data_IF_928735222693
#
_entry.id   IF_928735222693
#
_cell.length_a   1.000
_cell.length_b   1.000
_cell.length_c   1.000
_cell.angle_alpha   90.00
_cell.angle_beta   90.00
_cell.angle_gamma   90.00
#
_symmetry.space_group_name_H-M   'P 1'
#
loop_
_entity.id
_entity.type
_entity.pdbx_description
1 polymer ?
#
# COMPACT_ATOMS: atom_id res chain seq x y z
N UNK A 1 16.10 -36.12 8.10
CA UNK A 1 15.96 -34.87 8.32
C UNK A 1 16.85 -33.46 8.07
N UNK A 2 16.72 -32.92 7.47
CA UNK A 2 17.80 -31.19 7.10
C UNK A 2 17.25 -30.70 8.69
N UNK A 3 18.80 -30.01 9.14
CA UNK A 3 18.39 -29.30 10.14
C UNK A 3 17.73 -28.08 9.76
N UNK A 4 16.72 -26.97 10.94
CA UNK A 4 15.96 -26.22 10.44
C UNK A 4 17.22 -25.08 10.02
N UNK A 5 16.73 -24.16 9.40
CA UNK A 5 17.74 -22.71 9.28
C UNK A 5 17.33 -21.60 10.43
N UNK A 6 18.24 -21.08 10.60
CA UNK A 6 17.98 -19.83 11.67
C UNK A 6 17.05 -19.07 11.92
N UNK A 7 16.39 -18.61 10.26
CA UNK A 7 15.26 -17.72 10.11
C UNK A 7 13.82 -18.85 10.03
N UNK A 8 13.58 -20.39 10.13
CA UNK A 8 13.06 -20.86 10.54
C UNK A 8 12.79 -21.23 11.84
N UNK A 9 13.98 -21.13 12.41
CA UNK A 9 13.92 -21.65 14.38
C UNK A 9 13.13 -20.06 14.97
N UNK A 10 13.77 -19.20 14.42
CA UNK A 10 12.85 -18.06 15.07
C UNK A 10 11.58 -17.38 14.13
N UNK A 11 11.48 -18.15 13.21
CA UNK A 11 9.52 -17.88 12.85
C UNK A 11 9.00 -19.06 13.61
N UNK A 12 9.24 -20.20 13.97
CA UNK A 12 8.29 -21.11 15.26
C UNK A 12 8.62 -20.44 16.39
N UNK A 13 9.69 -19.64 16.97
CA UNK A 13 10.15 -18.92 18.14
C UNK A 13 8.75 -18.07 18.28
N UNK A 14 8.25 -17.47 17.33
CA UNK A 14 7.96 -16.41 17.13
C UNK A 14 5.94 -16.74 17.13
N UNK A 15 6.04 -17.93 16.08
CA UNK A 15 4.67 -18.42 16.29
C UNK A 15 4.05 -19.11 17.76
N UNK A 16 5.50 -19.38 18.20
CA UNK A 16 4.94 -19.96 19.73
C UNK A 16 4.47 -19.00 20.72
N UNK A 17 5.12 -18.20 20.80
CA UNK A 17 5.20 -16.68 21.52
C UNK A 17 3.53 -16.34 21.02
N UNK A 18 3.03 -15.97 19.95
CA UNK A 18 1.71 -15.61 19.38
C UNK A 18 0.55 -16.48 20.18
N UNK A 19 1.43 -18.17 20.02
CA UNK A 19 -0.05 -18.86 20.85
C UNK A 19 -0.25 -18.07 22.42
N UNK A 20 0.87 -17.96 22.60
CA UNK A 20 1.26 -17.87 24.38
C UNK A 20 0.52 -16.39 24.46
N UNK A 21 0.42 -15.63 23.56
CA UNK A 21 -0.11 -14.17 23.96
C UNK A 21 0.71 -13.35 24.50
N UNK A 22 2.14 -13.73 24.72
CA UNK A 22 2.96 -13.35 25.13
C UNK A 22 4.33 -12.15 23.82
N UNK A 23 3.67 -12.44 22.85
CA UNK A 23 4.34 -12.05 21.70
C UNK A 23 4.73 -10.08 21.79
N UNK A 24 3.42 -9.53 22.19
CA UNK A 24 3.31 -8.24 22.44
C UNK A 24 4.57 -7.85 23.26
N UNK A 25 4.55 -8.37 24.34
CA UNK A 25 5.69 -7.69 25.67
C UNK A 25 7.21 -8.18 24.93
N UNK A 26 7.39 -9.15 24.31
CA UNK A 26 8.65 -9.69 23.94
C UNK A 26 8.95 -8.81 22.46
N UNK A 27 7.76 -8.24 22.09
CA UNK A 27 8.81 -7.35 20.59
C UNK A 27 8.82 -5.89 22.02
N UNK A 28 8.35 -5.54 22.54
CA UNK A 28 8.39 -4.44 23.42
C UNK A 28 9.92 -4.32 24.13
N UNK A 29 9.69 -5.54 24.90
CA UNK A 29 11.30 -5.31 25.72
C UNK A 29 12.49 -5.79 24.58
N UNK A 30 12.23 -6.62 23.03
CA UNK A 30 13.56 -6.55 22.15
C UNK A 30 13.68 -4.71 21.94
N UNK A 31 12.36 -4.28 21.39
CA UNK A 31 12.53 -2.87 20.84
C UNK A 31 13.07 -1.81 22.04
N UNK A 32 13.05 -2.22 23.08
CA UNK A 32 13.49 -1.36 24.59
C UNK A 32 15.12 -1.68 24.61
N UNK A 33 15.36 -3.05 24.37
CA UNK A 33 16.66 -3.57 24.43
C UNK A 33 17.67 -2.99 23.20
N UNK A 34 16.78 -3.50 21.92
CA UNK A 34 17.53 -2.27 20.90
C UNK A 34 18.03 -0.73 21.03
N UNK A 35 16.93 -0.03 21.96
CA UNK A 35 17.18 1.25 21.86
C UNK A 35 18.57 1.55 22.72
N UNK A 36 18.24 1.00 23.80
CA UNK A 36 19.81 0.73 24.70
C UNK A 36 20.96 0.21 24.30
N UNK A 37 20.77 -0.38 23.08
CA UNK A 37 22.13 -0.87 23.21
C UNK A 37 22.42 0.21 21.71
N UNK A 38 21.70 0.99 20.86
CA UNK A 38 22.03 2.16 20.20
C UNK A 38 22.69 3.44 20.91
N UNK A 39 22.09 3.16 22.34
CA UNK A 39 22.09 4.72 23.24
C UNK A 39 23.49 4.10 23.33
N UNK A 40 23.87 3.35 24.21
CA UNK A 40 25.42 2.94 24.51
C UNK A 40 26.16 3.11 23.45
N UNK A 41 25.93 2.57 22.00
CA UNK A 41 27.40 3.00 20.96
C UNK A 41 26.84 4.17 20.76
N UNK A 42 26.41 5.47 20.48
CA UNK A 42 25.97 6.88 20.26
C UNK A 42 26.93 7.45 21.52
N UNK A 43 26.85 7.01 22.73
CA UNK A 43 27.53 7.20 23.71
C UNK A 43 29.19 6.72 23.99
N UNK A 44 29.28 5.81 23.35
CA UNK A 44 30.81 5.60 23.22
C UNK A 44 31.30 5.85 22.22
N UNK A 45 30.38 6.70 20.81
CA UNK A 45 30.90 7.30 19.48
C UNK A 45 31.21 8.73 20.19
N UNK A 46 30.33 8.98 21.08
CA UNK A 46 30.53 10.72 21.34
C UNK A 46 31.42 10.99 22.31
N UNK A 47 31.83 10.21 22.95
CA UNK A 47 33.28 10.43 23.77
C UNK A 47 35.05 10.08 22.76
N UNK A 48 34.97 9.72 21.73
CA UNK A 48 36.04 9.65 21.13
C UNK A 48 35.67 10.58 20.56
N UNK A 49 37.34 11.63 19.95
CA UNK A 49 38.20 12.31 19.37
C UNK A 49 36.97 12.73 18.16
N UNK A 50 37.07 13.86 17.97
CA UNK A 50 36.17 14.09 16.56
C UNK A 50 36.36 13.46 15.09
N UNK A 51 38.18 13.41 14.94
CA UNK A 51 38.39 12.83 14.15
C UNK A 51 38.14 11.16 13.73
N UNK A 52 38.37 10.59 14.94
CA UNK A 52 38.11 9.26 15.03
C UNK A 52 36.77 8.73 14.73
N UNK A 53 35.68 9.66 15.27
CA UNK A 53 34.35 9.70 14.91
C UNK A 53 34.00 9.92 13.47
N UNK A 54 34.73 10.92 12.75
CA UNK A 54 34.74 10.87 11.56
C UNK A 54 35.01 9.98 10.27
N UNK A 55 35.73 8.98 10.94
CA UNK A 55 36.72 7.86 10.20
C UNK A 55 35.74 6.95 10.33
N UNK A 56 35.14 6.61 11.71
CA UNK A 56 34.09 5.58 12.13
C UNK A 56 32.92 5.82 11.04
N UNK A 57 32.46 6.78 10.86
CA UNK A 57 31.24 7.33 9.85
C UNK A 57 31.96 6.83 8.45
N UNK A 58 33.22 7.27 7.94
CA UNK A 58 33.12 6.68 6.42
C UNK A 58 33.70 5.43 6.68
N UNK A 59 34.04 4.41 7.52
CA UNK A 59 33.93 3.13 6.83
C UNK A 59 32.76 2.23 7.60
N UNK A 60 31.64 2.58 8.30
CA UNK A 60 30.34 2.74 8.09
C UNK A 60 29.85 2.61 6.77
N UNK A 61 29.57 4.24 6.00
CA UNK A 61 29.46 4.21 4.65
C UNK A 61 30.27 3.38 3.86
N UNK A 62 31.26 3.18 3.49
CA UNK A 62 32.06 2.17 2.62
C UNK A 62 31.18 0.93 2.97
N UNK A 63 31.38 0.26 4.60
CA UNK A 63 30.28 -1.31 4.20
C UNK A 63 29.44 -1.30 3.82
N UNK A 64 28.23 0.06 4.45
CA UNK A 64 27.26 0.06 3.77
C UNK A 64 26.98 -0.21 1.86
N UNK A 65 28.20 0.74 1.39
CA UNK A 65 28.17 0.73 -0.22
C UNK A 65 28.51 -0.45 -0.63
N UNK A 66 29.68 -1.46 -0.26
CA UNK A 66 29.54 -2.66 -0.36
C UNK A 66 28.79 -3.68 -0.29
N UNK A 67 28.08 -3.48 0.92
CA UNK A 67 27.12 -5.01 0.95
C UNK A 67 26.09 -4.73 0.08
N UNK A 68 25.74 -3.04 -0.43
CA UNK A 68 24.41 -3.05 -1.35
C UNK A 68 25.10 -3.56 -2.64
N UNK A 69 26.62 -3.15 -3.49
CA UNK A 69 26.64 -3.53 -4.07
C UNK A 69 27.11 -5.29 -4.30
N UNK A 70 27.20 -5.73 -3.39
CA UNK A 70 27.15 -7.28 -3.33
C UNK A 70 25.65 -7.43 -3.54
N UNK A 71 25.04 -7.16 -3.01
CA UNK A 71 23.48 -7.76 -3.31
C UNK A 71 23.21 -7.15 -4.49
N UNK A 72 23.73 -6.11 -5.17
CA UNK A 72 23.02 -5.75 -6.74
C UNK A 72 23.47 -6.90 -7.38
N UNK A 73 25.11 -7.20 -7.62
CA UNK A 73 25.32 -8.29 -7.80
C UNK A 73 24.80 -9.30 -7.96
N UNK A 74 24.43 -9.93 -7.01
CA UNK A 74 24.02 -11.06 -6.85
C UNK A 74 22.75 -11.13 -6.87
N UNK A 75 21.76 -9.96 -7.44
CA UNK A 75 20.86 -10.08 -8.33
C UNK A 75 20.66 -9.99 -9.45
N UNK A 76 21.84 -9.16 -10.06
CA UNK A 76 21.66 -9.31 -11.70
C UNK A 76 22.04 -10.72 -12.09
N UNK A 77 22.55 -11.47 -10.89
CA UNK A 77 23.25 -12.73 -11.65
C UNK A 77 21.76 -13.86 -11.25
N UNK A 78 20.51 -13.60 -10.73
CA UNK A 78 19.60 -14.53 -10.48
C UNK A 78 18.43 -13.81 -11.29
N UNK A 79 18.65 -13.04 -12.46
CA UNK A 79 17.14 -12.79 -13.10
C UNK A 79 17.79 -13.30 -14.32
N UNK A 80 17.59 -14.45 -14.81
CA UNK A 80 17.25 -14.70 -16.74
C UNK A 80 16.67 -13.60 -17.08
N UNK A 81 17.19 -12.93 -18.23
CA UNK A 81 16.55 -11.83 -19.11
C UNK A 81 15.10 -13.13 -19.80
N UNK A 82 14.07 -12.82 -18.75
CA UNK A 82 12.46 -12.93 -19.77
C UNK A 82 12.46 -12.16 -20.77
N UNK A 83 12.91 -11.98 -21.86
CA UNK A 83 12.66 -10.85 -22.92
C UNK A 83 11.15 -11.40 -23.73
N UNK A 84 9.87 -11.10 -22.84
CA UNK A 84 8.70 -11.00 -23.21
C UNK A 84 8.58 -9.63 -23.96
N UNK A 85 8.95 -9.76 -25.51
CA UNK A 85 8.40 -8.49 -26.15
C UNK A 85 6.33 -8.54 -25.06
N UNK A 86 6.89 -6.87 -24.73
CA UNK A 86 4.83 -6.56 -23.90
C UNK A 86 5.57 -5.07 -24.61
N UNK A 87 4.25 -4.49 -25.28
CA UNK A 87 4.47 -3.50 -26.07
C UNK A 87 5.22 -2.00 -25.51
N UNK A 88 6.28 -1.43 -25.69
CA UNK A 88 6.70 -0.33 -25.69
C UNK A 88 6.94 -0.12 -24.04
N UNK A 89 7.98 -0.37 -23.15
CA UNK A 89 7.86 0.01 -21.84
C UNK A 89 9.06 1.56 -22.19
N UNK A 90 7.67 2.15 -22.12
CA UNK A 90 8.05 3.78 -22.53
C UNK A 90 8.84 4.12 -21.17
N UNK A 91 9.27 3.53 -20.06
CA UNK A 91 9.95 3.82 -18.84
C UNK A 91 10.78 2.36 -18.56
N UNK A 92 12.07 2.61 -18.06
CA UNK A 92 12.80 1.50 -17.45
C UNK A 92 12.72 1.17 -16.57
N UNK A 93 11.95 0.98 -15.48
CA UNK A 93 11.46 1.09 -13.99
C UNK A 93 9.79 1.38 -13.65
N UNK A 94 9.31 0.45 -12.88
CA UNK A 94 8.56 0.95 -12.34
C UNK A 94 8.74 2.45 -11.24
N UNK A 95 10.14 2.62 -10.66
CA UNK A 95 10.58 3.28 -10.32
C UNK A 95 10.92 4.69 -10.90
N UNK A 96 10.82 4.84 -12.51
CA UNK A 96 11.08 5.64 -13.39
C UNK A 96 9.41 6.31 -13.53
N UNK A 97 9.12 5.35 -13.38
CA UNK A 97 7.24 6.26 -13.93
C UNK A 97 6.75 6.93 -12.80
N UNK A 98 7.11 6.31 -11.47
CA UNK A 98 7.01 6.68 -10.64
C UNK A 98 7.25 8.24 -10.47
N UNK A 99 8.30 8.04 -10.71
CA UNK A 99 9.55 9.71 -10.41
C UNK A 99 8.76 10.46 -11.74
N UNK A 100 8.12 9.91 -13.09
CA UNK A 100 7.63 11.07 -13.85
C UNK A 100 6.11 11.29 -13.37
N UNK A 101 5.27 10.39 -12.93
CA UNK A 101 4.26 10.78 -12.30
C UNK A 101 4.31 11.55 -11.15
N UNK A 102 5.25 11.66 -10.42
CA UNK A 102 5.35 12.56 -9.02
C UNK A 102 5.86 13.76 -9.82
N UNK A 103 6.22 14.09 -10.84
CA UNK A 103 7.13 15.28 -10.87
C UNK A 103 5.38 15.78 -11.96
N UNK A 104 5.12 15.51 -12.76
CA UNK A 104 3.44 15.49 -13.40
C UNK A 104 2.43 15.96 -12.69
N UNK A 105 2.39 15.51 -11.55
CA UNK A 105 1.53 15.75 -10.43
C UNK A 105 1.80 17.43 -9.60
N UNK A 106 2.69 17.58 -9.37
CA UNK A 106 3.06 19.28 -9.29
C UNK A 106 2.62 20.06 -9.37
N UNK A 107 2.31 19.83 -10.76
CA UNK A 107 2.36 20.99 -11.85
C UNK A 107 0.13 20.80 -12.29
N UNK A 108 -0.09 19.64 -11.52
CA UNK A 108 -1.90 19.95 -11.30
C UNK A 108 -2.47 20.99 -10.66
N UNK A 109 -3.33 20.73 -10.98
CA UNK A 109 -4.31 21.51 -9.62
C UNK A 109 -4.55 20.77 -8.34
N UNK A 110 -4.39 21.09 -7.10
CA UNK A 110 -4.61 20.32 -5.65
C UNK A 110 -5.89 19.79 -5.99
N UNK A 111 -6.86 20.45 -6.51
CA UNK A 111 -8.16 19.87 -6.18
C UNK A 111 -8.27 18.37 -7.57
N UNK A 112 -9.06 17.50 -6.98
CA UNK A 112 -9.24 16.29 -7.72
C UNK A 112 -10.16 16.31 -8.41
N UNK A 113 -11.06 17.15 -8.88
CA UNK A 113 -11.94 17.35 -10.12
C UNK A 113 -11.23 18.09 -11.11
N UNK A 114 -10.80 19.20 -10.78
CA UNK A 114 -9.52 19.91 -11.75
C UNK A 114 -8.61 19.31 -12.51
N UNK A 115 -8.32 18.62 -11.05
CA UNK A 115 -7.23 17.53 -11.66
C UNK A 115 -7.40 16.78 -13.07
N UNK A 116 -8.38 16.38 -12.79
CA UNK A 116 -9.52 14.98 -13.73
C UNK A 116 -9.74 15.70 -15.05
N UNK A 117 -10.09 16.77 -14.52
CA UNK A 117 -10.53 17.63 -16.31
C UNK A 117 -9.15 18.17 -17.05
N UNK A 118 -7.97 18.49 -16.28
CA UNK A 118 -7.12 19.18 -16.85
C UNK A 118 -6.12 17.43 -17.41
N UNK A 119 -6.12 16.42 -16.79
CA UNK A 119 -5.54 15.38 -17.46
C UNK A 119 -6.34 14.55 -18.52
N UNK A 120 -7.60 14.73 -18.58
CA UNK A 120 -8.80 14.73 -19.97
C UNK A 120 -8.65 15.21 -20.93
N UNK A 121 -8.26 16.65 -20.62
CA UNK A 121 -7.83 17.93 -21.60
C UNK A 121 -6.93 17.12 -22.61
N UNK A 122 -5.97 17.21 -21.68
CA UNK A 122 -4.55 16.77 -22.23
C UNK A 122 -4.35 15.53 -22.78
N UNK A 123 -5.18 14.27 -22.33
CA UNK A 123 -5.19 13.06 -23.18
C UNK A 123 -5.69 13.05 -24.24
N UNK A 124 -6.72 13.96 -24.55
CA UNK A 124 -7.79 14.01 -25.78
C UNK A 124 -6.83 15.18 -26.53
N UNK A 125 -6.40 16.12 -26.33
CA UNK A 125 -5.65 16.83 -27.11
C UNK A 125 -4.12 16.11 -28.24
N UNK A 126 -3.37 15.77 -26.98
CA UNK A 126 -2.06 15.16 -27.37
C UNK A 126 -2.30 13.69 -27.79
N UNK A 127 -2.89 12.71 -27.53
CA UNK A 127 -3.37 11.36 -27.90
C UNK A 127 -4.69 11.34 -28.96
N UNK A 128 -4.96 12.36 -29.20
CA UNK A 128 -6.41 12.56 -30.70
C UNK A 128 -7.44 11.63 -30.31
N UNK A 129 -7.11 10.73 -29.04
CA UNK A 129 -8.24 10.02 -28.44
C UNK A 129 -9.40 10.87 -27.79
N UNK A 130 -10.90 10.55 -27.82
CA UNK A 130 -11.85 11.30 -27.28
C UNK A 130 -11.99 10.54 -26.03
N UNK A 131 -11.88 10.90 -24.56
CA UNK A 131 -12.26 9.88 -23.66
C UNK A 131 -13.52 10.51 -23.18
N UNK A 132 -14.18 11.14 -23.29
CA UNK A 132 -15.45 11.54 -23.57
C UNK A 132 -16.48 10.41 -23.31
N UNK A 133 -16.06 9.30 -24.11
CA UNK A 133 -17.27 8.01 -24.33
C UNK A 133 -16.64 6.94 -23.27
N UNK A 134 -15.70 6.98 -23.02
CA UNK A 134 -15.25 5.29 -22.19
C UNK A 134 -15.62 5.44 -20.78
N UNK A 135 -16.15 6.90 -19.92
CA UNK A 135 -16.09 6.66 -18.45
C UNK A 135 -17.53 7.09 -17.76
N UNK A 136 -18.39 7.21 -19.02
CA UNK A 136 -20.27 7.36 -18.68
C UNK A 136 -20.29 5.92 -18.75
N UNK A 137 -19.02 4.74 -18.45
CA UNK A 137 -19.96 3.63 -17.13
C UNK A 137 -20.03 4.16 -16.05
N UNK A 138 -21.83 4.15 -16.18
CA UNK A 138 -22.66 4.63 -15.03
C UNK A 138 -21.81 2.59 -14.11
N UNK A 139 -20.61 2.83 -13.46
CA UNK A 139 -20.15 2.63 -12.20
C UNK A 139 -20.80 3.62 -11.08
N UNK A 140 -22.21 3.00 -10.88
CA UNK A 140 -22.88 3.30 -9.56
C UNK A 140 -21.97 2.83 -8.31
N UNK A 141 -20.97 3.46 -7.42
CA UNK A 141 -20.38 2.50 -6.53
C UNK A 141 -21.35 2.11 -5.42
N UNK A 142 -22.15 1.32 -5.98
CA UNK A 142 -22.70 0.22 -5.04
C UNK A 142 -22.28 -1.00 -5.14
N UNK A 143 -21.21 -1.36 -4.59
CA UNK A 143 -20.69 -2.16 -3.68
C UNK A 143 -21.25 -1.98 -2.05
N UNK A 144 -22.48 -1.59 -2.04
CA UNK A 144 -23.12 -1.99 -0.60
C UNK A 144 -23.39 -3.44 -1.24
N UNK A 145 -22.60 -4.27 -0.40
CA UNK A 145 -22.66 -5.91 -0.17
C UNK A 145 -24.32 -5.77 0.74
N UNK A 146 -24.72 -4.94 1.55
CA UNK A 146 -25.53 -4.83 2.48
C UNK A 146 -27.22 -4.06 1.41
N UNK A 147 -26.98 -3.68 -0.20
CA UNK A 147 -28.27 -3.43 -0.48
C UNK A 147 -29.28 -4.61 -0.51
N UNK A 148 -30.68 -4.07 -0.36
CA UNK A 148 -31.68 -4.88 -0.01
C UNK A 148 -32.20 -5.18 -1.70
N UNK A 149 -32.72 -6.68 -2.00
CA UNK A 149 -32.73 -7.08 -3.05
C UNK A 149 -33.60 -7.13 -3.65
N UNK A 150 -33.87 -6.36 -4.49
CA UNK A 150 -34.59 -5.88 -5.60
C UNK A 150 -36.25 -6.57 -5.39
N UNK A 151 -36.12 -8.00 -5.01
CA UNK A 151 -37.17 -8.90 -4.94
C UNK A 151 -37.54 -8.67 -3.77
N UNK A 152 -37.07 -8.51 -2.44
CA UNK A 152 -37.43 -8.19 -1.21
C UNK A 152 -37.52 -6.60 -0.95
N UNK A 153 -36.88 -5.42 -2.51
CA UNK A 153 -37.66 -4.29 -2.36
C UNK A 153 -39.61 -4.19 -2.50
N UNK A 154 -40.00 -5.19 -3.79
CA UNK A 154 -40.83 -5.54 -4.02
C UNK A 154 -41.80 -6.02 -2.98
N UNK A 155 -41.46 -7.45 -2.50
CA UNK A 155 -42.50 -7.80 -1.31
C UNK A 155 -42.86 -6.97 -0.53
N UNK A 156 -41.88 -5.81 0.23
CA UNK A 156 -42.43 -5.10 0.66
C UNK A 156 -42.99 -3.92 0.37
N UNK A 157 -42.84 -3.36 -0.55
CA UNK A 157 -43.71 -2.28 -1.16
C UNK A 157 -45.14 -3.14 -1.49
N UNK A 158 -44.84 -4.95 -1.60
CA UNK A 158 -46.51 -5.55 -2.11
C UNK A 158 -47.06 -5.35 -0.53
N UNK A 159 -46.11 -5.69 0.32
CA UNK A 159 -46.75 -5.60 1.67
C UNK A 159 -47.48 -4.55 2.49
N UNK A 160 -47.30 -3.26 2.18
CA UNK A 160 -47.78 -2.01 2.86
C UNK A 160 -49.12 -1.67 1.83
N UNK A 161 -49.13 -1.96 0.70
CA UNK A 161 -49.68 -1.56 -0.47
C UNK A 161 -50.91 -2.55 -0.08
N UNK A 162 -51.06 -3.59 0.53
CA UNK A 162 -51.87 -4.70 0.43
C UNK A 162 -53.07 -3.44 1.47
N UNK A 163 -54.47 -3.92 1.14
CA UNK A 163 -55.58 -3.17 1.85
C UNK A 163 -55.82 -3.15 3.37
N UNK A 164 -55.73 -5.53 3.48
CA UNK A 164 -55.56 -5.61 5.26
C UNK A 164 -54.65 -5.02 5.88
N UNK A 165 -53.00 -4.41 5.35
CA UNK A 165 -52.33 -3.51 6.21
C UNK A 165 -52.18 -2.30 5.98
N UNK A 166 -52.73 -1.88 5.01
CA UNK A 166 -53.00 -0.37 5.24
C UNK A 166 -53.74 0.49 5.86
N UNK A 167 -54.86 -0.42 6.40
CA UNK A 167 -55.82 0.18 7.31
C UNK A 167 -55.21 0.10 8.36
N UNK A 168 -54.40 -0.57 9.05
CA UNK A 168 -54.04 -0.90 10.26
C UNK A 168 -52.72 0.24 10.82
N UNK A 169 -52.06 1.11 9.78
CA UNK A 169 -51.07 1.92 9.74
C UNK A 169 -51.40 3.19 10.64
N UNK A 170 -50.65 3.33 11.94
CA UNK A 170 -50.85 4.14 12.87
C UNK A 170 -51.02 5.72 12.01
N UNK A 171 -52.05 6.69 11.58
CA UNK A 171 -51.79 7.86 10.97
C UNK A 171 -52.44 8.04 9.42
N UNK A 172 -53.12 7.34 8.81
CA UNK A 172 -53.97 7.56 7.62
C UNK A 172 -55.51 7.71 8.04
N UNK A 173 -55.65 8.56 8.32
CA UNK A 173 -57.65 8.88 8.22
C UNK A 173 -58.08 8.12 7.35
N UNK A 174 -59.08 7.10 7.43
CA UNK A 174 -59.91 7.10 6.39
C UNK A 174 -60.84 7.56 5.77
N UNK A 175 -60.63 8.15 4.74
CA UNK A 175 -61.40 9.39 4.05
C UNK A 175 -62.55 7.98 2.55
#
# INVERSE_FOLDING_TARGET
MAPLTAAERQRKRREKLKKDGQYEEYKKKHSLLMKKHRQVKADKVSKLPVAVQKELKELEKKKVRERVAKCRRNKSVKQPAENKSSPCKIYKSTSALGKAVARARRALPNSPRHKEIVVRQLFSSECNIDLTTSFNSSKSTSNHANAINSDTKIKIEEFYERDDISRMAPGRKDV
#
